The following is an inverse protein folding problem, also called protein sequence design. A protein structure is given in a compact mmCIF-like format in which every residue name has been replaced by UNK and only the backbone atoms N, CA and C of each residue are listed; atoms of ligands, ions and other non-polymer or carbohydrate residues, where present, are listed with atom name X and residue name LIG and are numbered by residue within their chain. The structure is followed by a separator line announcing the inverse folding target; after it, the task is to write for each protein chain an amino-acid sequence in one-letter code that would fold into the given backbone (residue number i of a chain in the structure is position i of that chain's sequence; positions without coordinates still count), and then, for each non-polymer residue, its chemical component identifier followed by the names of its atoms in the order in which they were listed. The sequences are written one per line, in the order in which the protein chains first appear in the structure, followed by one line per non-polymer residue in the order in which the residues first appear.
data_IF_057111885898
#
_entry.id   IF_057111885898
#
_cell.length_a   1.000
_cell.length_b   1.000
_cell.length_c   1.000
_cell.angle_alpha   90.00
_cell.angle_beta   90.00
_cell.angle_gamma   90.00
#
_symmetry.space_group_name_H-M   'P 1'
#
loop_
_entity.id
_entity.type
_entity.pdbx_description
1 polymer ?
#
# COMPACT_ATOMS: atom_id res chain seq x y z
N UNK A 1 -3.73 13.72 0.66
CA UNK A 1 -3.47 12.12 0.24
C UNK A 1 -4.52 11.81 0.43
N UNK A 2 -5.87 11.10 -0.55
CA UNK A 2 -6.81 10.67 -0.03
C UNK A 2 -7.07 9.28 -0.92
N UNK A 3 -6.49 7.88 -0.47
CA UNK A 3 -5.83 6.89 -0.69
C UNK A 3 -8.06 6.48 -0.83
N UNK A 4 -8.26 5.98 -1.69
CA UNK A 4 -9.28 5.12 -2.19
C UNK A 4 -9.38 3.63 -2.48
N UNK A 5 -9.42 2.02 -1.46
CA UNK A 5 -9.53 0.66 -1.48
C UNK A 5 -10.83 0.42 -2.33
N UNK A 6 -10.83 0.31 -3.38
CA UNK A 6 -12.28 0.01 -4.17
C UNK A 6 -12.30 -1.79 -4.46
N UNK A 7 -13.71 -2.10 -3.61
CA UNK A 7 -13.47 -3.53 -4.06
C UNK A 7 -14.83 -3.21 -4.67
N UNK A 8 -14.48 -4.28 -6.07
CA UNK A 8 -15.19 -4.68 -7.28
C UNK A 8 -16.56 -5.18 -6.54
N UNK A 9 -17.66 -3.87 -6.70
CA UNK A 9 -19.45 -4.83 -6.06
C UNK A 9 -19.92 -5.42 -7.75
N UNK A 10 -20.14 -6.98 -7.31
CA UNK A 10 -21.06 -7.94 -7.99
C UNK A 10 -22.30 -8.30 -7.01
N UNK A 11 -23.38 -8.44 -7.94
CA UNK A 11 -24.73 -8.59 -7.10
C UNK A 11 -25.09 -9.72 -6.68
N UNK A 12 -25.55 -9.41 -5.32
CA UNK A 12 -26.96 -10.57 -4.81
C UNK A 12 -27.35 -12.12 -5.02
N UNK A 13 -26.76 -12.46 -4.02
CA UNK A 13 -27.86 -13.84 -3.34
C UNK A 13 -27.30 -14.87 -2.70
N UNK A 14 -27.31 -14.80 -1.33
CA UNK A 14 -28.09 -16.04 -0.32
C UNK A 14 -27.84 -15.83 0.96
N UNK A 15 -28.60 -15.74 1.44
CA UNK A 15 -29.03 -15.54 3.20
C UNK A 15 -28.22 -16.85 3.77
N UNK A 16 -27.08 -17.30 4.27
CA UNK A 16 -26.57 -18.59 5.36
C UNK A 16 -26.66 -18.09 6.42
N UNK A 17 -27.03 -18.03 7.64
CA UNK A 17 -26.73 -17.36 9.03
C UNK A 17 -25.94 -18.91 9.29
N UNK A 18 -24.63 -18.61 9.31
CA UNK A 18 -23.52 -19.21 9.80
C UNK A 18 -22.81 -18.20 11.15
N UNK A 19 -23.30 -18.67 12.02
CA UNK A 19 -23.01 -18.27 13.49
C UNK A 19 -21.37 -18.15 13.76
N UNK A 20 -20.66 -17.31 12.94
CA UNK A 20 -19.25 -17.26 13.46
C UNK A 20 -19.13 -16.17 14.36
N UNK A 21 -18.76 -16.91 15.49
CA UNK A 21 -17.86 -15.69 16.39
C UNK A 21 -17.23 -14.63 15.73
N UNK A 22 -17.79 -13.74 15.59
CA UNK A 22 -16.71 -12.43 15.08
C UNK A 22 -16.11 -12.32 16.79
N UNK A 23 -15.01 -12.78 16.71
CA UNK A 23 -13.39 -12.60 17.60
C UNK A 23 -13.61 -11.46 16.89
N UNK A 24 -13.72 -9.93 17.64
CA UNK A 24 -13.25 -8.95 17.46
C UNK A 24 -11.82 -8.90 17.39
N UNK A 25 -11.17 -8.81 16.17
CA UNK A 25 -9.55 -8.71 15.94
C UNK A 25 -9.91 -6.95 16.74
N UNK A 26 -8.92 -7.31 17.56
CA UNK A 26 -8.84 -5.56 18.07
C UNK A 26 -7.80 -5.26 17.33
N UNK A 27 -8.12 -4.73 16.76
CA UNK A 27 -6.94 -4.14 16.09
C UNK A 27 -5.94 -3.29 16.25
N UNK A 28 -4.74 -3.96 17.14
CA UNK A 28 -3.76 -3.32 17.93
C UNK A 28 -3.27 -2.16 16.91
N UNK A 29 -2.88 -1.01 17.64
CA UNK A 29 -2.32 0.18 16.24
C UNK A 29 -0.93 -0.79 15.73
N UNK A 30 -0.85 -2.27 16.38
CA UNK A 30 0.95 -2.57 15.94
C UNK A 30 0.75 -3.89 14.86
N UNK A 31 -0.61 -4.31 14.34
CA UNK A 31 -1.33 -5.17 13.27
C UNK A 31 -1.09 -4.19 12.20
N UNK A 32 -0.71 -3.27 11.67
CA UNK A 32 -1.12 -2.47 10.16
C UNK A 32 0.14 -3.77 9.64
N UNK A 33 -0.87 -4.55 8.66
CA UNK A 33 -0.29 -5.02 7.59
C UNK A 33 -0.38 -4.54 6.10
N UNK A 34 0.65 -3.95 5.60
CA UNK A 34 1.10 -3.34 4.36
C UNK A 34 1.36 -4.25 3.18
N UNK A 35 1.31 -5.38 3.59
CA UNK A 35 2.07 -6.31 2.25
C UNK A 35 0.06 -6.38 1.05
N UNK A 36 0.34 -6.44 -0.23
CA UNK A 36 -0.14 -6.06 -1.26
C UNK A 36 0.56 -4.95 -2.40
N UNK A 37 -0.44 -4.64 -3.17
CA UNK A 37 -0.74 -3.69 -4.22
C UNK A 37 -1.42 -2.38 -4.02
N UNK A 38 -0.75 -1.35 -4.13
CA UNK A 38 -1.15 -0.01 -3.98
C UNK A 38 -1.29 0.65 -4.65
N UNK A 39 -1.96 1.18 -4.98
CA UNK A 39 -2.29 2.40 -6.12
C UNK A 39 -3.08 3.66 -5.95
N UNK A 40 -2.14 4.94 -6.02
CA UNK A 40 -2.47 6.14 -6.22
C UNK A 40 -1.64 7.43 -6.90
N UNK A 41 -2.70 8.42 -6.99
CA UNK A 41 -1.69 9.66 -8.19
C UNK A 41 -1.09 10.69 -6.74
N UNK A 42 -0.25 11.01 -7.16
CA UNK A 42 0.47 12.45 -6.48
C UNK A 42 0.43 13.32 -7.31
N UNK A 43 0.17 14.77 -7.13
CA UNK A 43 -0.01 15.89 -7.88
C UNK A 43 1.12 17.02 -7.46
N UNK A 44 2.05 16.75 -7.52
CA UNK A 44 2.73 18.28 -7.20
C UNK A 44 3.01 19.29 -8.10
N UNK A 45 2.46 19.35 -9.22
CA UNK A 45 2.89 20.34 -10.34
C UNK A 45 1.11 20.39 -11.38
N UNK A 46 0.10 20.06 -10.63
CA UNK A 46 -1.33 20.46 -11.04
C UNK A 46 -1.18 19.22 -12.60
N UNK A 47 0.01 17.88 -12.28
CA UNK A 47 -0.44 17.04 -13.31
C UNK A 47 -0.83 15.79 -12.07
N UNK A 48 -1.45 15.18 -12.22
CA UNK A 48 -1.41 13.65 -11.77
C UNK A 48 -0.22 12.56 -12.05
N UNK A 49 0.20 12.26 -11.15
CA UNK A 49 1.48 10.83 -11.94
C UNK A 49 0.76 9.80 -10.87
N UNK A 50 0.55 8.55 -11.75
CA UNK A 50 0.10 7.74 -10.93
C UNK A 50 1.40 7.11 -10.51
N UNK A 51 1.59 6.33 -9.12
CA UNK A 51 2.09 5.85 -8.40
C UNK A 51 1.68 4.13 -8.24
N UNK A 52 2.30 2.84 -8.35
CA UNK A 52 1.73 1.55 -7.91
C UNK A 52 2.79 1.18 -7.39
N UNK A 53 2.31 1.07 -5.98
CA UNK A 53 3.72 0.35 -4.70
C UNK A 53 3.44 -1.30 -5.24
N UNK A 54 4.28 -2.26 -4.76
CA UNK A 54 4.14 -3.46 -4.50
C UNK A 54 5.24 -3.85 -3.36
N UNK A 55 4.16 -4.54 -2.41
CA UNK A 55 4.77 -4.37 -0.71
C UNK A 55 4.81 -5.63 -0.57
N UNK A 56 5.66 -6.26 0.50
CA UNK A 56 5.88 -7.40 0.81
C UNK A 56 6.55 -7.39 2.30
N UNK A 57 5.60 -8.44 2.76
CA UNK A 57 6.08 -8.75 4.37
C UNK A 57 7.64 -9.62 3.89
N UNK A 58 8.54 -8.92 4.89
CA UNK A 58 10.12 -8.72 4.90
C UNK A 58 10.15 -10.52 6.45
N UNK A 59 11.11 -11.13 6.23
CA UNK A 59 11.57 -12.05 7.34
C UNK A 59 11.72 -11.31 8.67
N UNK A 60 12.30 -10.24 8.95
CA UNK A 60 12.10 -9.58 10.04
C UNK A 60 10.97 -8.74 10.61
N UNK A 61 10.00 -9.35 10.23
CA UNK A 61 8.72 -8.39 10.96
C UNK A 61 8.26 -7.17 10.17
N UNK A 62 9.07 -6.55 9.19
CA UNK A 62 9.01 -5.31 8.85
C UNK A 62 8.75 -5.69 6.67
N UNK A 63 8.29 -4.49 6.01
CA UNK A 63 7.88 -4.36 4.46
C UNK A 63 9.62 -4.50 3.66
N UNK A 64 9.01 -4.80 2.48
CA UNK A 64 10.10 -4.38 1.61
C UNK A 64 9.49 -3.99 0.38
N UNK A 65 9.93 -4.05 -0.81
CA UNK A 65 8.88 -3.46 -1.66
C UNK A 65 9.79 -3.05 -3.18
N UNK A 66 8.52 -2.65 -4.02
CA UNK A 66 9.14 -1.74 -4.99
C UNK A 66 8.03 -0.69 -5.72
N UNK A 67 8.17 0.32 -5.98
CA UNK A 67 7.56 1.60 -6.78
C UNK A 67 7.90 1.57 -8.49
N UNK A 68 6.22 1.63 -9.47
CA UNK A 68 6.28 1.94 -10.47
C UNK A 68 5.41 3.06 -10.53
N UNK A 69 6.37 4.08 -11.83
CA UNK A 69 6.10 5.35 -12.17
C UNK A 69 5.32 5.03 -13.40
N UNK A 70 4.18 4.21 -14.30
CA UNK A 70 4.00 4.23 -15.65
C UNK A 70 3.90 4.91 -16.56
N UNK A 71 3.75 6.47 -16.15
CA UNK A 71 3.68 7.56 -17.19
C UNK A 71 5.07 8.30 -17.39
N UNK A 72 6.00 7.94 -16.87
CA UNK A 72 7.63 7.89 -16.39
C UNK A 72 7.93 7.18 -16.46
N UNK A 73 7.63 5.64 -17.71
CA UNK A 73 8.41 4.83 -18.06
C UNK A 73 9.56 3.73 -17.03
N UNK A 74 9.19 4.08 -15.66
CA UNK A 74 10.02 3.77 -14.76
C UNK A 74 9.11 2.75 -13.37
N UNK A 75 10.14 1.36 -13.52
CA UNK A 75 9.75 0.00 -13.32
C UNK A 75 10.32 -0.51 -11.97
N UNK A 76 9.87 -0.97 -11.34
CA UNK A 76 10.78 -1.96 -10.26
C UNK A 76 11.58 -0.95 -9.53
N UNK A 77 11.35 0.11 -9.12
CA UNK A 77 11.99 1.02 -8.34
C UNK A 77 12.22 0.09 -6.88
N UNK A 78 13.02 0.20 -6.61
CA UNK A 78 13.53 -0.34 -5.07
C UNK A 78 12.91 1.05 -4.01
N UNK A 79 12.13 0.14 -2.91
CA UNK A 79 12.00 1.32 -1.49
C UNK A 79 13.27 1.02 -0.82
N UNK A 80 13.81 2.30 -0.48
CA UNK A 80 14.40 2.23 0.92
C UNK A 80 14.03 2.02 2.23
N UNK A 81 12.66 2.18 2.36
CA UNK A 81 12.07 1.62 3.83
C UNK A 81 10.85 1.87 3.78
N UNK A 82 10.25 1.49 4.80
CA UNK A 82 8.50 1.44 5.09
C UNK A 82 8.64 1.72 6.31
N UNK A 83 8.34 2.68 6.85
CA UNK A 83 7.88 3.41 8.49
C UNK A 83 6.26 3.33 8.69
N UNK A 84 5.79 2.67 10.07
CA UNK A 84 4.67 3.74 10.43
C UNK A 84 4.59 3.75 11.64
N UNK A 85 4.17 5.38 11.59
CA UNK A 85 4.53 5.64 13.34
C UNK A 85 3.11 5.87 14.05
N UNK A 86 3.51 6.08 15.91
CA UNK A 86 2.71 5.57 16.82
C UNK A 86 0.71 6.35 16.04
N UNK A 87 0.73 7.22 14.82
CA UNK A 87 -0.56 7.37 14.71
C UNK A 87 -1.01 6.92 13.67
N UNK A 88 -0.77 5.85 13.13
CA UNK A 88 -0.56 5.02 12.12
C UNK A 88 -0.33 5.86 10.56
N UNK A 89 0.25 6.56 10.33
CA UNK A 89 1.19 7.29 9.35
C UNK A 89 2.11 6.46 8.53
N UNK A 90 1.77 6.19 7.20
CA UNK A 90 3.01 5.47 6.67
C UNK A 90 3.73 6.16 5.74
N UNK A 91 5.44 6.18 5.95
CA UNK A 91 6.45 6.62 5.50
C UNK A 91 6.73 5.64 4.03
N UNK A 92 7.01 5.58 2.94
CA UNK A 92 7.82 4.68 2.21
C UNK A 92 8.75 6.10 1.75
N UNK A 93 9.99 5.52 1.70
CA UNK A 93 11.29 5.67 1.13
C UNK A 93 11.61 5.16 -0.45
N UNK A 94 11.68 5.84 -1.36
CA UNK A 94 12.54 5.45 -2.15
C UNK A 94 14.03 5.32 -2.61
N UNK A 95 14.71 4.42 -3.12
CA UNK A 95 15.98 4.53 -3.34
C UNK A 95 16.29 5.55 -4.05
N UNK A 96 17.30 6.43 -3.92
CA UNK A 96 17.99 7.69 -5.30
C UNK A 96 18.21 6.33 -6.57
N UNK A 97 17.57 6.67 -7.38
CA UNK A 97 18.66 6.34 -8.76
C UNK A 97 19.34 7.42 -9.24
N UNK A 98 20.66 7.32 -8.71
CA UNK A 98 21.53 8.04 -8.78
C UNK A 98 22.10 8.32 -10.26
N UNK A 99 21.67 9.09 -11.02
CA UNK A 99 22.03 10.13 -12.08
C UNK A 99 23.63 10.10 -12.14
N UNK A 100 24.12 9.64 -12.85
CA UNK A 100 25.60 10.07 -12.57
C UNK A 100 25.55 11.30 -13.90
N UNK A 101 25.84 12.61 -13.71
CA UNK A 101 25.39 13.66 -14.40
C UNK A 101 27.26 13.91 -14.73
#
# INVERSE_FOLDING_TARGET
MKIYNSPILLLFSSLLTLSGSTSSLDAHPGDIDLAGIWRGDIDPEGTAIELVFHIEANKAGGWSGTVDTPAQNSYALPLSGISVDEDGNVTIAVAATGGLY
#
